data_IF_255469392501
#
_entry.id   IF_255469392501
#
_cell.length_a   1.000
_cell.length_b   1.000
_cell.length_c   1.000
_cell.angle_alpha   90.00
_cell.angle_beta   90.00
_cell.angle_gamma   90.00
#
_symmetry.space_group_name_H-M   'P 1'
#
loop_
_entity.id
_entity.type
_entity.pdbx_description
1 polymer ?
#
# COMPACT_ATOMS: atom_id res chain seq x y z
N UNK A 1 10.41 0.96 -44.52
CA UNK A 1 10.74 0.36 -44.39
C UNK A 1 9.90 -0.31 -43.35
N UNK A 2 9.95 -1.81 -43.51
CA UNK A 2 9.67 -2.72 -42.60
C UNK A 2 10.53 -3.52 -42.21
N UNK A 3 10.85 -3.06 -40.29
CA UNK A 3 11.98 -3.70 -39.61
C UNK A 3 11.40 -3.77 -38.18
N UNK A 4 10.00 -3.52 -38.10
CA UNK A 4 9.12 -4.02 -36.78
C UNK A 4 8.30 -5.07 -36.86
N UNK A 5 8.06 -5.78 -37.04
CA UNK A 5 7.62 -7.14 -37.21
C UNK A 5 7.67 -7.74 -36.05
N UNK A 6 7.79 -7.61 -34.65
CA UNK A 6 7.68 -8.69 -34.21
C UNK A 6 7.91 -9.44 -34.18
N UNK A 7 8.73 -10.89 -33.91
CA UNK A 7 8.84 -12.47 -34.02
C UNK A 7 7.63 -12.50 -32.89
N UNK A 8 6.33 -13.56 -33.33
CA UNK A 8 5.62 -13.93 -32.48
C UNK A 8 6.33 -14.75 -32.06
N UNK A 9 6.05 -14.74 -30.51
CA UNK A 9 6.32 -15.06 -29.44
C UNK A 9 5.23 -16.66 -29.79
N UNK A 10 5.60 -17.85 -29.86
CA UNK A 10 4.97 -19.03 -29.49
C UNK A 10 3.89 -19.09 -28.51
N UNK A 11 2.80 -19.72 -28.74
CA UNK A 11 1.84 -19.57 -27.26
C UNK A 11 2.20 -19.94 -26.60
N UNK A 12 3.01 -21.27 -26.55
CA UNK A 12 3.39 -22.02 -25.19
C UNK A 12 4.68 -21.49 -24.40
N UNK A 13 5.16 -20.57 -24.87
CA UNK A 13 6.10 -19.27 -23.93
C UNK A 13 5.79 -18.08 -23.74
N UNK A 14 4.34 -18.02 -23.66
CA UNK A 14 4.26 -16.85 -22.80
C UNK A 14 3.82 -17.09 -21.44
N UNK A 15 5.19 -16.61 -20.75
CA UNK A 15 5.44 -16.50 -19.42
C UNK A 15 3.94 -16.60 -18.43
N UNK A 16 3.98 -17.55 -17.70
CA UNK A 16 2.55 -17.55 -16.95
C UNK A 16 2.73 -16.27 -15.91
N UNK A 17 1.97 -15.41 -16.36
CA UNK A 17 1.75 -14.02 -15.61
C UNK A 17 1.77 -14.24 -14.15
N UNK A 18 0.82 -14.85 -13.96
CA UNK A 18 0.18 -15.40 -12.91
C UNK A 18 1.59 -16.11 -11.86
N UNK A 19 2.78 -16.50 -12.29
CA UNK A 19 3.34 -17.06 -11.35
C UNK A 19 4.55 -15.92 -11.08
N UNK A 20 4.43 -14.29 -11.12
CA UNK A 20 4.52 -13.10 -10.80
C UNK A 20 4.03 -13.15 -9.31
N UNK A 21 2.87 -13.23 -8.86
CA UNK A 21 2.02 -13.10 -7.72
C UNK A 21 3.15 -14.14 -6.35
N UNK A 22 3.29 -15.15 -7.14
CA UNK A 22 3.91 -16.09 -6.11
C UNK A 22 5.23 -15.77 -5.57
N UNK A 23 5.82 -15.20 -6.81
CA UNK A 23 7.53 -14.54 -6.46
C UNK A 23 7.90 -13.99 -5.54
N UNK A 24 7.02 -12.43 -5.28
CA UNK A 24 7.36 -11.80 -4.24
C UNK A 24 7.49 -12.25 -2.95
N UNK A 25 6.13 -13.54 -2.11
CA UNK A 25 6.27 -14.00 -1.08
C UNK A 25 7.55 -15.07 -1.18
N UNK A 26 7.49 -15.58 -2.19
CA UNK A 26 8.90 -17.11 -2.47
C UNK A 26 10.47 -16.37 -1.98
N UNK A 27 10.48 -15.07 -2.68
CA UNK A 27 11.61 -14.43 -2.39
C UNK A 27 11.79 -13.26 -1.04
N UNK A 28 10.65 -13.00 -0.07
CA UNK A 28 11.10 -12.45 0.84
C UNK A 28 10.97 -13.40 1.73
N UNK A 29 10.25 -14.58 1.38
CA UNK A 29 10.53 -15.57 2.50
C UNK A 29 11.90 -17.02 2.93
N UNK A 30 12.68 -16.65 1.54
CA UNK A 30 14.53 -16.79 1.33
C UNK A 30 15.03 -15.85 2.57
N UNK A 31 14.78 -14.79 2.61
CA UNK A 31 15.37 -14.14 3.21
C UNK A 31 14.97 -13.61 4.87
N UNK A 32 15.18 -14.87 5.37
CA UNK A 32 14.83 -15.17 6.89
C UNK A 32 15.13 -13.63 7.95
N UNK A 33 16.04 -13.28 7.81
CA UNK A 33 16.55 -11.94 8.64
C UNK A 33 15.65 -10.76 8.76
N UNK A 34 15.33 -10.71 7.48
CA UNK A 34 14.23 -9.49 7.15
C UNK A 34 12.89 -10.15 8.42
N UNK A 35 12.30 -10.84 7.83
CA UNK A 35 11.37 -11.46 8.51
C UNK A 35 11.39 -11.10 10.30
N UNK A 36 12.47 -11.86 10.67
CA UNK A 36 12.61 -11.84 12.27
C UNK A 36 12.90 -9.88 12.60
N UNK A 37 13.57 -9.25 11.87
CA UNK A 37 13.37 -7.45 11.94
C UNK A 37 12.16 -6.78 11.65
N UNK A 38 11.62 -7.60 10.95
CA UNK A 38 9.98 -6.56 10.44
C UNK A 38 8.86 -7.25 11.76
N UNK A 39 8.92 -8.28 11.94
CA UNK A 39 8.23 -8.71 13.05
C UNK A 39 8.28 -8.22 14.44
N UNK A 40 10.17 -7.94 14.51
CA UNK A 40 10.47 -7.00 15.76
C UNK A 40 10.16 -5.85 15.99
N UNK A 41 9.92 -5.06 14.62
CA UNK A 41 9.34 -4.02 14.75
C UNK A 41 8.09 -3.63 14.73
N UNK A 42 7.24 -4.67 14.11
CA UNK A 42 5.90 -4.64 14.66
C UNK A 42 5.43 -4.85 15.73
N UNK A 43 6.26 -5.70 16.89
CA UNK A 43 5.82 -5.54 18.14
C UNK A 43 6.26 -4.39 19.03
N UNK A 44 7.37 -3.76 18.64
CA UNK A 44 7.90 -2.62 19.39
C UNK A 44 6.86 -1.58 18.91
N UNK A 45 6.49 -1.67 18.00
CA UNK A 45 5.25 -0.29 17.51
C UNK A 45 3.95 -0.64 18.09
N UNK A 46 3.31 -1.83 18.05
CA UNK A 46 2.08 -2.39 18.80
C UNK A 46 2.76 -2.35 20.76
N UNK A 47 3.53 -2.88 20.92
CA UNK A 47 3.87 -2.21 22.57
C UNK A 47 3.78 -0.86 22.95
N UNK A 48 4.63 0.38 22.35
CA UNK A 48 4.21 1.29 22.28
C UNK A 48 3.10 2.17 22.18
N UNK A 49 2.19 1.48 21.10
CA UNK A 49 0.73 2.33 20.91
C UNK A 49 0.03 1.57 22.10
N UNK A 50 -0.34 0.81 22.54
CA UNK A 50 -0.36 0.17 23.58
C UNK A 50 -0.17 0.59 24.93
N UNK A 51 1.18 1.07 25.22
CA UNK A 51 1.53 2.05 26.54
C UNK A 51 0.78 3.35 26.08
N UNK A 52 1.34 3.82 25.24
CA UNK A 52 0.68 5.58 24.84
C UNK A 52 -1.28 5.60 24.76
N UNK A 53 -1.88 4.76 24.61
CA UNK A 53 -3.44 4.95 24.44
C UNK A 53 -3.56 4.43 25.90
N UNK A 54 -2.96 3.50 26.78
CA UNK A 54 -3.15 2.71 28.43
C UNK A 54 -3.02 4.37 29.09
N UNK A 55 -1.81 5.20 28.72
CA UNK A 55 -1.57 6.29 29.37
C UNK A 55 -2.76 7.63 29.49
N UNK A 56 -2.78 7.48 27.81
CA UNK A 56 -3.57 8.55 27.41
C UNK A 56 -5.69 8.44 27.83
N UNK A 57 -5.93 7.05 28.06
CA UNK A 57 -7.07 6.99 28.44
C UNK A 57 -7.42 7.31 30.05
N UNK A 58 -6.15 7.06 31.14
CA UNK A 58 -6.17 7.20 32.02
C UNK A 58 -6.01 8.40 32.58
N UNK A 59 -5.55 9.38 31.91
CA UNK A 59 -5.46 10.63 32.30
C UNK A 59 -7.18 11.71 31.42
N UNK A 60 -7.57 11.11 30.74
CA UNK A 60 -8.42 11.52 30.10
C UNK A 60 -10.02 10.70 29.83
N UNK A 61 -10.25 9.79 30.91
CA UNK A 61 -10.94 9.32 31.18
C UNK A 61 -11.67 7.98 29.85
N UNK A 62 -12.96 7.31 29.90
CA UNK A 62 -13.57 6.71 29.06
C UNK A 62 -13.38 6.58 27.42
N UNK A 63 -13.34 8.13 26.92
CA UNK A 63 -13.41 7.93 26.27
C UNK A 63 -12.54 9.15 25.43
N UNK A 64 -11.48 9.09 24.21
CA UNK A 64 -10.81 10.19 23.88
C UNK A 64 -11.12 10.20 22.10
N UNK A 65 -11.99 11.34 22.41
CA UNK A 65 -12.45 11.57 20.54
C UNK A 65 -13.90 10.80 20.09
N UNK A 66 -14.64 10.07 21.13
CA UNK A 66 -15.87 9.35 21.15
C UNK A 66 -15.47 7.72 20.77
N UNK A 67 -14.51 7.44 21.13
CA UNK A 67 -13.59 6.23 20.68
C UNK A 67 -13.40 5.31 22.10
N UNK A 68 -13.62 3.72 22.40
CA UNK A 68 -13.10 3.19 23.48
C UNK A 68 -11.67 2.94 23.57
N UNK A 69 -11.03 2.42 24.55
CA UNK A 69 -9.56 2.37 24.27
C UNK A 69 -9.62 0.79 23.44
N UNK A 70 -10.38 0.38 23.42
CA UNK A 70 -10.03 -0.98 22.25
C UNK A 70 -10.16 -1.07 21.09
N UNK A 71 -11.25 -0.26 20.96
CA UNK A 71 -11.00 0.49 19.72
C UNK A 71 -10.10 1.53 18.87
N UNK A 72 -9.31 1.99 19.62
CA UNK A 72 -7.75 2.63 19.23
C UNK A 72 -6.52 2.26 19.53
N UNK A 73 -7.00 1.19 20.05
CA UNK A 73 -5.48 0.34 19.90
C UNK A 73 -6.16 -0.84 19.04
N UNK A 74 -7.25 -1.20 18.59
CA UNK A 74 -7.44 -2.26 17.54
C UNK A 74 -7.21 -1.50 16.46
N UNK A 75 -7.53 0.31 15.78
CA UNK A 75 -7.27 1.03 15.07
C UNK A 75 -5.47 1.13 14.57
N UNK A 76 -4.65 1.03 15.79
CA UNK A 76 -3.20 1.32 15.58
C UNK A 76 -2.52 -0.20 15.48
N UNK A 77 -2.60 -1.02 15.71
CA UNK A 77 -2.60 -2.32 15.61
C UNK A 77 -2.23 -2.69 14.16
N UNK A 78 -4.25 -2.42 13.87
CA UNK A 78 -4.45 -2.45 12.01
C UNK A 78 -3.26 -2.11 11.35
N UNK A 79 -3.01 -0.46 11.80
CA UNK A 79 -2.82 0.46 10.85
C UNK A 79 -0.85 0.18 10.58
N UNK A 80 -0.56 -0.59 12.11
CA UNK A 80 0.72 -0.83 12.20
C UNK A 80 0.71 -2.42 10.82
N UNK A 81 0.32 -2.63 11.24
CA UNK A 81 0.36 -3.84 10.40
C UNK A 81 0.04 -3.53 8.74
N UNK A 82 -0.80 -3.13 8.59
CA UNK A 82 -0.98 -1.85 6.89
C UNK A 82 0.47 -1.50 6.40
N UNK A 83 0.85 -0.57 7.50
CA UNK A 83 1.54 0.21 7.29
C UNK A 83 3.18 -0.58 7.25
N UNK A 84 3.73 -1.27 8.05
CA UNK A 84 4.87 -2.11 8.20
C UNK A 84 4.97 -2.88 6.96
N UNK A 85 3.97 -3.78 6.70
CA UNK A 85 4.23 -4.61 5.53
C UNK A 85 4.52 -4.11 4.09
N UNK A 86 3.86 -2.91 4.19
CA UNK A 86 4.21 -2.15 2.66
C UNK A 86 5.92 -1.48 2.96
N UNK A 87 6.25 -0.95 3.80
CA UNK A 87 7.35 -0.34 4.19
C UNK A 87 8.61 -1.54 3.63
N UNK A 88 8.81 -2.39 4.06
CA UNK A 88 9.32 -3.70 4.33
C UNK A 88 9.50 -3.90 2.60
N UNK A 89 8.31 -4.04 1.98
CA UNK A 89 8.41 -4.24 0.36
C UNK A 89 9.14 -3.31 -0.58
N UNK A 90 8.83 -1.99 -0.22
CA UNK A 90 9.51 -1.05 -0.75
C UNK A 90 11.20 -0.57 -0.23
N UNK A 91 11.14 -1.04 0.77
CA UNK A 91 12.96 -1.24 1.24
C UNK A 91 13.41 -2.12 0.33
N UNK A 92 12.97 -3.30 0.07
CA UNK A 92 13.34 -5.00 -0.42
C UNK A 92 13.59 -4.82 -1.87
N UNK A 93 12.61 -4.09 -2.82
CA UNK A 93 12.58 -3.80 -4.07
C UNK A 93 13.60 -2.95 -4.54
N UNK A 94 14.44 -4.11 -4.69
CA UNK A 94 15.76 -3.50 -5.57
C UNK A 94 15.53 -3.57 -7.18
N UNK A 95 14.15 -3.70 -7.66
CA UNK A 95 13.35 -3.31 -8.94
C UNK A 95 12.56 -1.91 -9.57
N UNK A 96 12.89 -1.31 -8.68
CA UNK A 96 12.51 0.40 -8.19
C UNK A 96 12.62 0.75 -10.10
N UNK A 97 11.77 1.47 -10.61
CA UNK A 97 12.21 2.62 -11.91
C UNK A 97 13.35 3.04 -11.80
N UNK A 98 13.83 3.54 -10.77
CA UNK A 98 15.09 4.30 -10.49
C UNK A 98 16.42 3.12 -10.33
N UNK A 99 16.21 2.17 -10.50
CA UNK A 99 17.25 1.44 -9.66
C UNK A 99 18.06 0.90 -11.35
N UNK A 100 16.62 0.35 -12.09
CA UNK A 100 16.70 0.29 -13.25
C UNK A 100 17.19 1.46 -14.26
N UNK A 101 16.27 2.05 -14.37
CA UNK A 101 17.16 3.42 -15.20
C UNK A 101 18.76 3.85 -14.63
N UNK A 102 19.10 3.63 -13.28
CA UNK A 102 20.32 3.85 -13.11
C UNK A 102 21.36 2.96 -13.68
N UNK A 103 20.94 1.74 -13.79
CA UNK A 103 21.71 0.60 -14.48
C UNK A 103 21.94 0.49 -15.75
N UNK A 104 20.75 1.09 -16.50
CA UNK A 104 20.41 1.12 -17.38
C UNK A 104 19.86 -0.51 -17.84
N UNK A 105 19.17 -1.75 -17.04
CA UNK A 105 18.44 -1.96 -17.00
C UNK A 105 16.99 -2.32 -17.83
N UNK A 106 16.00 -0.46 -17.38
CA UNK A 106 15.41 0.04 -17.93
C UNK A 106 15.06 -0.82 -19.48
N UNK A 107 15.77 -0.85 -20.40
CA UNK A 107 15.66 -1.10 -21.71
C UNK A 107 14.72 -2.79 -21.79
N UNK A 108 15.15 -3.32 -20.91
CA UNK A 108 14.99 -4.61 -20.63
C UNK A 108 13.61 -4.23 -20.31
N UNK A 109 12.23 -3.64 -19.66
CA UNK A 109 11.48 -3.79 -19.84
C UNK A 109 10.41 -3.31 -20.66
N UNK A 110 11.22 -2.83 -22.08
CA UNK A 110 10.97 -2.86 -23.30
C UNK A 110 10.91 -4.05 -24.53
N UNK A 111 11.95 -4.36 -24.03
CA UNK A 111 12.20 -5.23 -25.14
C UNK A 111 11.51 -6.95 -24.64
N UNK A 112 10.55 -7.07 -22.81
CA UNK A 112 9.92 -8.15 -22.46
C UNK A 112 8.78 -8.54 -22.95
N UNK A 113 8.31 -9.85 -23.58
CA UNK A 113 7.06 -10.20 -24.04
C UNK A 113 5.97 -9.63 -23.50
N UNK A 114 6.09 -9.52 -21.98
CA UNK A 114 5.16 -8.79 -21.29
C UNK A 114 5.02 -7.32 -21.14
N UNK A 115 4.00 -6.71 -21.56
CA UNK A 115 4.06 -5.17 -21.08
C UNK A 115 4.34 -4.38 -19.40
N UNK A 116 5.04 -3.84 -19.61
CA UNK A 116 5.74 -3.28 -18.55
C UNK A 116 4.86 -3.10 -17.66
N UNK A 117 3.47 -2.56 -17.86
CA UNK A 117 2.84 -1.83 -17.06
C UNK A 117 1.87 -3.20 -16.17
N UNK A 118 1.26 -4.25 -17.38
CA UNK A 118 1.26 -5.72 -17.07
C UNK A 118 1.88 -5.95 -15.87
N UNK A 119 3.08 -6.28 -15.58
CA UNK A 119 4.72 -6.60 -15.14
C UNK A 119 4.38 -5.88 -13.70
N UNK A 120 4.18 -4.50 -13.50
CA UNK A 120 4.27 -3.84 -12.32
C UNK A 120 2.51 -4.35 -11.97
N UNK A 121 1.73 -4.80 -12.49
CA UNK A 121 0.54 -4.86 -11.84
C UNK A 121 0.34 -6.31 -11.24
N UNK A 122 1.46 -7.48 -11.58
CA UNK A 122 1.27 -8.72 -11.45
C UNK A 122 2.03 -8.76 -10.22
N UNK A 123 3.36 -8.25 -10.37
CA UNK A 123 4.10 -7.62 -9.42
C UNK A 123 3.41 -7.20 -8.13
N UNK A 124 2.48 -5.87 -7.73
CA UNK A 124 1.66 -5.49 -7.16
C UNK A 124 0.83 -6.41 -6.56
N UNK A 125 0.02 -7.27 -7.38
CA UNK A 125 -0.57 -7.78 -6.90
C UNK A 125 0.15 -9.30 -5.54
N UNK A 126 1.35 -9.30 -5.92
CA UNK A 126 2.43 -10.11 -5.28
C UNK A 126 2.65 -9.54 -3.75
N UNK A 127 3.42 -8.09 -4.07
CA UNK A 127 3.19 -7.65 -2.86
C UNK A 127 2.30 -7.49 -2.09
N UNK A 128 1.17 -7.64 -2.56
CA UNK A 128 -0.30 -7.26 -2.03
C UNK A 128 -0.79 -8.63 -1.09
N UNK A 129 -0.28 -9.22 -1.96
CA UNK A 129 -0.54 -11.03 -1.08
C UNK A 129 0.12 -11.20 0.11
N UNK A 130 1.45 -10.64 -0.23
CA UNK A 130 3.18 -10.99 0.97
C UNK A 130 2.06 -9.54 2.26
N UNK A 131 1.77 -8.92 1.78
CA UNK A 131 1.41 -7.65 2.92
C UNK A 131 -0.04 -8.39 3.43
N UNK A 132 -1.19 -8.51 2.95
CA UNK A 132 -2.00 -9.47 3.23
C UNK A 132 -1.79 -10.49 4.07
N UNK A 133 -0.59 -11.39 3.92
CA UNK A 133 -0.45 -12.81 5.15
C UNK A 133 0.46 -11.79 5.97
N UNK A 134 1.09 -11.08 6.27
CA UNK A 134 1.78 -10.45 7.32
C UNK A 134 0.78 -9.71 8.50
N UNK A 135 -0.75 -9.00 7.01
CA UNK A 135 -2.14 -8.47 7.85
C UNK A 135 -2.72 -9.85 8.63
N UNK A 136 -3.13 -10.52 8.12
CA UNK A 136 -3.78 -12.25 8.62
C UNK A 136 -3.14 -12.28 9.90
N UNK A 137 -1.94 -12.45 9.99
CA UNK A 137 -0.82 -12.94 10.68
C UNK A 137 -0.64 -12.55 11.97
N UNK A 138 -0.67 -10.99 11.84
CA UNK A 138 -0.82 -10.34 12.72
C UNK A 138 -1.82 -9.60 13.77
N UNK A 139 -3.18 -9.97 12.40
CA UNK A 139 -4.48 -9.81 12.84
C UNK A 139 -4.96 -10.95 14.24
N UNK A 140 -4.51 -12.38 13.59
CA UNK A 140 -4.68 -13.77 14.28
C UNK A 140 -4.06 -13.66 15.75
N UNK A 141 -2.75 -12.97 15.86
CA UNK A 141 -2.22 -12.83 16.98
C UNK A 141 -2.48 -11.74 17.79
N UNK A 142 -2.86 -10.46 17.29
CA UNK A 142 -3.70 -9.54 17.94
C UNK A 142 -5.11 -9.85 18.79
N UNK A 143 -5.77 -10.82 17.98
CA UNK A 143 -6.82 -11.09 18.35
C UNK A 143 -6.74 -12.15 19.65
N UNK A 144 -5.97 -13.57 19.50
CA UNK A 144 -5.65 -14.30 20.28
C UNK A 144 -4.95 -13.74 21.98
N UNK A 145 -4.35 -12.36 21.72
CA UNK A 145 -3.63 -11.55 22.67
C UNK A 145 -4.90 -10.66 23.32
N UNK A 146 -5.81 -11.01 22.88
CA UNK A 146 -6.85 -9.57 23.27
C UNK A 146 -6.25 -8.13 22.91
N UNK A 147 -5.70 -7.91 21.91
CA UNK A 147 -5.19 -6.70 21.49
C UNK A 147 -6.01 -5.94 20.32
N UNK A 148 -6.71 -6.50 19.78
CA UNK A 148 -7.67 -6.62 18.18
C UNK A 148 -9.27 -6.63 18.48
N UNK A 149 -9.99 -6.00 18.94
CA UNK A 149 -11.21 -6.54 19.07
C UNK A 149 -11.50 -6.84 17.52
N UNK A 150 -12.47 -8.07 17.32
CA UNK A 150 -13.08 -8.75 16.42
C UNK A 150 -14.00 -7.36 15.69
N UNK A 151 -14.25 -7.21 14.73
CA UNK A 151 -15.33 -6.38 14.02
C UNK A 151 -16.79 -6.59 14.45
N UNK A 152 -17.50 -5.29 14.39
CA UNK A 152 -18.91 -5.36 14.94
C UNK A 152 -19.85 -6.16 14.36
N UNK A 153 -19.74 -6.57 12.72
CA UNK A 153 -20.38 -7.51 12.38
C UNK A 153 -19.91 -8.08 11.22
N UNK A 154 -20.68 -8.70 10.74
CA UNK A 154 -20.20 -9.11 9.55
C UNK A 154 -20.28 -8.67 8.42
N UNK A 155 -20.98 -7.62 7.65
CA UNK A 155 -21.50 -7.07 6.83
C UNK A 155 -20.17 -6.02 7.02
N UNK A 156 -19.88 -5.47 8.00
CA UNK A 156 -18.66 -4.51 8.85
C UNK A 156 -17.33 -5.05 7.90
N UNK A 157 -17.21 -6.64 8.53
CA UNK A 157 -15.75 -7.29 8.14
C UNK A 157 -16.02 -7.44 6.47
N UNK A 158 -16.87 -7.68 5.70
CA UNK A 158 -17.13 -7.82 4.72
C UNK A 158 -16.86 -6.45 3.76
N UNK A 159 -17.36 -5.66 4.17
CA UNK A 159 -17.11 -3.67 3.47
C UNK A 159 -15.63 -3.49 3.70
N UNK A 160 -15.00 -4.02 5.04
CA UNK A 160 -13.66 -3.75 5.40
C UNK A 160 -12.71 -4.72 4.28
N UNK A 161 -12.78 -5.89 3.77
CA UNK A 161 -12.33 -6.39 3.11
C UNK A 161 -12.26 -5.86 1.36
N UNK A 162 -13.48 -5.65 1.14
CA UNK A 162 -13.71 -4.61 0.32
C UNK A 162 -12.59 -3.59 -0.35
N UNK A 163 -12.65 -2.59 0.52
CA UNK A 163 -12.20 -1.13 1.20
C UNK A 163 -10.87 -1.68 1.52
N UNK A 164 -10.49 -2.58 1.98
CA UNK A 164 -8.69 -2.87 2.08
C UNK A 164 -8.40 -3.28 0.52
N UNK A 165 -9.01 -4.02 -0.74
CA UNK A 165 -8.50 -4.51 -1.50
C UNK A 165 -8.58 -2.80 -2.78
N UNK A 166 -9.83 -2.25 -2.53
CA UNK A 166 -9.28 -0.74 -3.24
C UNK A 166 -8.26 -0.05 -2.84
N UNK A 167 -8.41 0.02 -1.29
CA UNK A 167 -7.21 0.56 -0.68
C UNK A 167 -5.80 0.07 -1.15
N UNK A 168 -5.54 -1.63 -1.45
CA UNK A 168 -4.13 -2.31 -2.01
C UNK A 168 -4.19 -1.66 -3.81
N UNK A 169 -5.01 -1.39 -4.33
CA UNK A 169 -5.03 -0.56 -5.57
C UNK A 169 -4.49 0.92 -5.42
N UNK A 170 -5.28 1.34 -4.91
CA UNK A 170 -4.78 2.75 -4.49
C UNK A 170 -3.44 2.68 -3.79
N UNK A 171 -2.81 2.51 -3.09
CA UNK A 171 -1.59 2.44 -2.86
C UNK A 171 -0.39 1.78 -4.09
N UNK A 172 -1.08 0.93 -4.55
CA UNK A 172 0.31 0.15 -5.69
C UNK A 172 0.35 1.33 -7.11
N UNK A 173 -0.85 2.31 -7.05
CA UNK A 173 -0.81 3.30 -8.23
C UNK A 173 0.06 4.56 -7.41
N UNK A 174 -0.08 4.60 -6.79
CA UNK A 174 0.25 6.11 -6.20
C UNK A 174 2.56 5.85 -6.03
N UNK A 175 2.87 4.27 -5.51
CA UNK A 175 3.86 3.92 -5.44
C UNK A 175 4.99 4.09 -7.06
N UNK A 176 3.60 3.38 -8.14
CA UNK A 176 3.53 3.56 -9.60
C UNK A 176 3.95 5.27 -9.54
N UNK A 177 3.30 5.79 -9.06
CA UNK A 177 3.20 7.32 -9.92
C UNK A 177 5.19 7.80 -9.44
N UNK A 178 5.35 8.05 -8.12
CA UNK A 178 6.35 8.23 -7.40
C UNK A 178 7.60 7.15 -8.11
N UNK A 179 7.09 6.24 -8.72
CA UNK A 179 8.75 5.67 -9.39
C UNK A 179 9.04 6.00 -10.71
N UNK A 180 7.31 6.73 -11.44
CA UNK A 180 7.30 7.01 -12.81
C UNK A 180 8.65 8.88 -12.63
N UNK A 181 8.17 9.07 -11.65
CA UNK A 181 9.17 10.70 -11.60
C UNK A 181 10.61 10.35 -12.46
N UNK A 182 11.14 8.83 -11.58
CA UNK A 182 12.61 8.57 -11.57
C UNK A 182 13.18 8.72 -13.27
N UNK A 183 12.06 8.83 -14.12
CA UNK A 183 12.47 9.10 -15.67
C UNK A 183 12.59 10.88 -15.73
N UNK A 184 11.74 11.66 -15.10
CA UNK A 184 12.67 13.33 -15.22
C UNK A 184 13.29 13.49 -14.19
N UNK A 185 13.81 13.01 -12.97
CA UNK A 185 14.58 13.37 -12.04
C UNK A 185 15.87 12.40 -11.56
N UNK A 186 17.41 12.84 -11.82
CA UNK A 186 18.20 12.60 -11.93
C UNK A 186 18.81 11.70 -10.45
N UNK A 187 18.00 11.79 -9.60
CA UNK A 187 17.89 11.27 -8.13
C UNK A 187 16.36 11.31 -7.83
N UNK A 188 15.43 10.33 -7.64
CA UNK A 188 14.24 10.32 -6.77
C UNK A 188 14.56 9.68 -5.36
N UNK A 189 15.35 9.82 -5.04
CA UNK A 189 15.28 9.57 -3.22
C UNK A 189 15.13 10.31 -2.91
N UNK A 190 14.93 11.50 -3.00
CA UNK A 190 14.24 13.11 -2.11
C UNK A 190 12.46 12.78 -2.11
N UNK A 191 12.21 12.49 -2.95
CA UNK A 191 10.73 11.97 -3.86
C UNK A 191 10.23 11.12 -3.72
N UNK A 192 10.92 9.63 -3.30
CA UNK A 192 10.22 8.46 -2.78
C UNK A 192 10.52 8.92 -1.35
N UNK A 193 11.08 9.33 -0.63
CA UNK A 193 10.95 9.62 1.26
C UNK A 193 9.85 10.82 1.35
N UNK A 194 9.86 11.49 0.65
CA UNK A 194 8.52 12.82 0.67
C UNK A 194 7.55 11.84 0.66
N UNK A 195 7.71 10.96 -0.49
CA UNK A 195 6.26 10.30 -0.87
C UNK A 195 5.91 9.45 0.13
N UNK A 196 6.23 8.62 0.96
CA UNK A 196 6.64 7.71 2.18
C UNK A 196 5.83 8.15 3.24
N UNK A 197 6.26 9.45 3.40
CA UNK A 197 6.26 10.29 5.02
C UNK A 197 4.80 10.42 4.26
N UNK A 198 4.30 11.20 3.55
CA UNK A 198 2.55 11.82 3.09
C UNK A 198 2.40 10.61 2.75
N UNK A 199 2.59 9.59 2.81
CA UNK A 199 1.66 8.42 2.53
C UNK A 199 1.39 7.38 4.28
N UNK A 200 2.66 8.08 5.36
CA UNK A 200 2.11 7.42 6.47
C UNK A 200 1.43 8.64 7.02
N UNK A 201 1.89 9.56 7.28
CA UNK A 201 1.09 10.72 7.71
C UNK A 201 -0.56 11.16 7.21
N UNK A 202 -0.66 11.05 5.72
CA UNK A 202 -2.21 11.34 5.81
C UNK A 202 -2.90 10.11 5.24
N UNK A 203 -2.37 8.99 5.49
CA UNK A 203 -3.37 7.73 5.47
C UNK A 203 -3.54 7.32 6.65
N UNK A 204 -3.07 8.07 8.02
CA UNK A 204 -3.83 7.82 9.26
C UNK A 204 -3.02 6.46 9.82
N UNK A 205 -1.61 6.24 8.71
CA UNK A 205 -1.28 4.86 9.64
C UNK A 205 0.28 5.43 10.78
N UNK A 206 0.61 6.57 11.06
CA UNK A 206 1.33 6.90 11.97
C UNK A 206 0.18 7.22 13.42
N UNK A 207 -0.31 8.86 13.20
CA UNK A 207 -1.44 9.12 13.73
C UNK A 207 -2.55 9.47 12.98
N UNK A 208 -4.22 8.32 14.20
CA UNK A 208 -5.19 8.34 13.34
C UNK A 208 -5.64 9.38 13.10
N UNK A 209 -6.11 9.51 12.00
CA UNK A 209 -6.85 10.94 11.45
C UNK A 209 -7.43 12.09 12.15
N UNK A 210 -8.64 11.28 12.97
CA UNK A 210 -9.42 12.12 14.07
C UNK A 210 -8.51 13.06 14.92
N UNK A 211 -7.48 12.33 15.61
CA UNK A 211 -6.81 12.96 16.44
C UNK A 211 -6.07 14.44 15.89
N UNK A 212 -6.14 14.96 14.50
CA UNK A 212 -5.77 16.37 14.18
C UNK A 212 -6.51 17.41 14.22
N UNK A 213 -6.94 18.48 13.74
CA UNK A 213 -7.62 19.44 13.44
C UNK A 213 -8.50 19.60 12.47
N UNK A 214 -9.54 19.73 12.49
CA UNK A 214 -10.82 19.32 11.93
C UNK A 214 -10.62 19.72 10.33
N UNK A 215 -9.76 20.59 10.19
CA UNK A 215 -9.08 21.60 8.90
C UNK A 215 -8.14 20.46 8.01
N UNK A 216 -7.82 19.95 8.81
CA UNK A 216 -6.80 18.70 8.18
C UNK A 216 -6.98 17.77 8.05
N UNK A 217 -7.73 16.98 9.30
CA UNK A 217 -9.11 16.25 8.95
C UNK A 217 -9.71 16.39 7.60
N UNK A 218 -10.66 16.96 7.05
CA UNK A 218 -11.46 16.52 6.58
C UNK A 218 -10.43 16.91 5.34
N UNK A 219 -9.71 17.57 4.85
CA UNK A 219 -8.59 17.35 3.74
C UNK A 219 -7.85 16.37 3.40
N UNK A 220 -7.05 15.85 4.62
CA UNK A 220 -6.78 14.38 4.10
C UNK A 220 -7.61 13.21 4.42
N UNK A 221 -8.89 13.24 4.70
CA UNK A 221 -9.51 12.37 4.45
C UNK A 221 -9.87 12.38 2.93
N UNK A 222 -10.23 13.22 2.50
CA UNK A 222 -10.66 13.04 0.70
C UNK A 222 -9.13 12.44 -0.04
N UNK A 223 -8.28 12.99 0.16
CA UNK A 223 -6.94 12.53 -0.28
C UNK A 223 -6.56 10.83 -0.33
N UNK A 224 -5.86 10.67 -1.80
CA UNK A 224 -6.11 9.36 -1.60
C UNK A 224 -5.18 8.26 -0.69
N UNK A 225 -4.52 8.87 0.32
CA UNK A 225 -3.56 8.71 1.34
C UNK A 225 -4.53 7.64 1.96
N UNK A 226 -5.55 8.26 2.32
CA UNK A 226 -6.53 8.08 3.53
C UNK A 226 -7.54 6.60 3.45
N UNK A 227 -7.56 6.61 2.03
CA UNK A 227 -8.34 5.30 1.27
C UNK A 227 -7.80 4.16 1.63
N UNK A 228 -5.97 4.15 1.90
CA UNK A 228 -5.31 2.97 2.02
C UNK A 228 -5.10 2.66 3.37
N UNK A 229 -5.30 3.10 4.29
CA UNK A 229 -5.32 3.06 5.91
C UNK A 229 -6.57 3.49 6.45
N UNK A 230 -6.52 4.80 6.78
CA UNK A 230 -7.75 5.29 7.55
C UNK A 230 -9.27 4.64 7.23
N UNK A 231 -9.12 4.68 5.87
CA UNK A 231 -11.25 4.01 5.47
C UNK A 231 -11.29 2.80 6.26
N UNK A 232 -10.30 1.74 5.43
CA UNK A 232 -10.49 0.42 5.93
C UNK A 232 -10.84 -0.14 7.33
N UNK A 233 -9.99 0.85 7.81
CA UNK A 233 -9.46 0.74 9.22
C UNK A 233 -10.69 0.98 10.42
N UNK A 234 -11.27 2.04 10.30
CA UNK A 234 -12.38 2.59 10.37
C UNK A 234 -14.01 2.14 9.87
N UNK A 235 -13.54 1.71 8.86
CA UNK A 235 -14.91 0.66 8.73
C UNK A 235 -14.79 -0.81 9.41
N UNK A 236 -13.72 -1.42 9.62
CA UNK A 236 -13.35 -2.11 10.43
C UNK A 236 -13.42 -2.62 12.27
N UNK A 237 -12.95 -1.19 12.78
CA UNK A 237 -13.39 -0.70 13.63
C UNK A 237 -14.70 -0.31 14.11
N UNK A 238 -15.80 0.28 13.34
CA UNK A 238 -17.28 0.39 13.81
C UNK A 238 -17.23 2.11 13.60
N UNK A 239 -16.35 2.62 13.34
CA UNK A 239 -16.30 4.45 13.53
C UNK A 239 -16.81 4.27 12.10
N UNK A 240 -16.89 4.18 11.06
CA UNK A 240 -17.66 4.24 10.19
C UNK A 240 -18.92 3.26 9.79
N UNK A 241 -20.24 3.53 10.25
CA UNK A 241 -20.87 2.13 10.50
C UNK A 241 -21.03 1.92 8.79
N UNK A 242 -21.41 0.72 8.66
CA UNK A 242 -22.14 -0.19 7.56
C UNK A 242 -22.70 0.89 6.48
N UNK A 243 -24.14 0.98 6.88
CA UNK A 243 -24.89 2.21 6.31
C UNK A 243 -24.35 3.37 5.29
N UNK A 244 -23.06 3.80 6.33
CA UNK A 244 -22.38 5.17 6.02
C UNK A 244 -21.54 4.95 5.20
N UNK A 245 -21.11 3.71 4.63
CA UNK A 245 -19.75 2.85 3.66
C UNK A 245 -19.47 3.45 2.50
N UNK A 246 -20.84 3.53 1.72
CA UNK A 246 -21.36 3.43 0.73
C UNK A 246 -20.27 4.69 -0.51
N UNK A 247 -20.52 5.62 -0.05
CA UNK A 247 -19.76 6.94 -0.23
C UNK A 247 -18.00 7.23 -0.11
N UNK A 248 -17.62 6.46 1.03
CA UNK A 248 -16.01 5.52 1.26
C UNK A 248 -15.51 5.31 0.26
N UNK A 249 -16.19 3.84 0.11
CA UNK A 249 -16.30 3.12 -1.41
C UNK A 249 -16.25 3.23 -2.80
N UNK A 250 -16.86 4.17 -2.74
CA UNK A 250 -16.98 5.21 -4.50
C UNK A 250 -16.04 5.88 -4.77
N UNK A 251 -15.31 7.13 -3.43
CA UNK A 251 -14.57 7.54 -3.21
C UNK A 251 -13.08 7.13 -3.29
N UNK A 252 -13.10 5.77 -3.14
CA UNK A 252 -11.36 5.05 -3.08
C UNK A 252 -11.55 4.12 -4.41
N UNK A 253 -13.01 3.66 -5.14
CA UNK A 253 -13.33 3.67 -6.48
C UNK A 253 -12.61 4.61 -7.58
N UNK A 254 -13.15 6.10 -7.28
CA UNK A 254 -13.16 7.12 -8.12
C UNK A 254 -11.32 7.26 -8.01
N UNK A 255 -11.03 7.27 -6.92
CA UNK A 255 -9.45 7.41 -7.05
C UNK A 255 -8.41 6.35 -7.73
N UNK A 256 -9.17 5.03 -7.29
CA UNK A 256 -8.47 3.77 -8.42
C UNK A 256 -8.60 4.30 -9.57
N UNK A 257 -9.82 5.01 -10.05
CA UNK A 257 -9.65 5.61 -11.58
C UNK A 257 -9.06 5.97 -11.88
N UNK A 258 -8.97 7.41 -11.18
CA UNK A 258 -7.90 8.93 -11.32
C UNK A 258 -6.65 8.49 -11.30
N UNK A 259 -6.12 7.50 -10.27
CA UNK A 259 -4.89 7.24 -10.23
C UNK A 259 -4.45 6.42 -11.48
N UNK A 260 -5.65 5.29 -12.17
CA UNK A 260 -5.34 4.50 -13.04
C UNK A 260 -4.66 5.60 -14.30
N UNK A 261 -5.62 6.10 -14.89
CA UNK A 261 -5.86 7.57 -15.95
C UNK A 261 -4.29 8.04 -15.43
N UNK A 262 -4.12 9.04 -14.63
CA UNK A 262 -3.22 9.62 -14.24
C UNK A 262 -1.49 8.92 -14.59
N UNK A 263 -1.41 7.35 -14.21
CA UNK A 263 -0.48 6.48 -14.27
C UNK A 263 -0.26 5.86 -15.76
N UNK A 264 -1.26 5.85 -16.70
CA UNK A 264 -0.91 5.76 -18.13
C UNK A 264 -0.51 6.48 -18.73
N UNK A 265 -1.17 8.44 -18.72
CA UNK A 265 -0.51 9.50 -19.39
C UNK A 265 0.87 9.46 -18.92
N UNK A 266 1.30 9.18 -17.59
CA UNK A 266 3.04 9.23 -17.27
C UNK A 266 3.62 8.14 -17.72
N UNK A 267 2.85 7.30 -17.73
CA UNK A 267 3.73 5.96 -18.70
C UNK A 267 3.80 6.43 -19.93
N UNK A 268 3.14 6.90 -21.25
CA UNK A 268 2.97 7.50 -22.13
C UNK A 268 4.20 8.55 -22.25
N UNK A 269 4.48 9.30 -21.84
CA UNK A 269 5.36 10.36 -21.15
C UNK A 269 6.76 9.51 -21.23
N UNK A 270 6.78 8.74 -19.98
CA UNK A 270 7.71 8.42 -20.00
C UNK A 270 8.79 7.37 -21.15
N UNK A 271 7.83 6.70 -21.78
CA UNK A 271 8.05 5.85 -22.91
C UNK A 271 8.78 7.02 -24.16
N UNK A 272 8.04 8.12 -24.42
CA UNK A 272 8.75 8.68 -25.29
C UNK A 272 9.65 9.14 -24.72
N UNK A 273 10.21 9.78 -24.00
CA UNK A 273 11.72 10.33 -23.54
C UNK A 273 12.63 9.31 -23.26
N UNK A 274 12.69 8.24 -23.03
CA UNK A 274 13.53 6.65 -23.33
C UNK A 274 13.93 6.90 -25.05
N UNK A 275 12.80 7.07 -26.16
CA UNK A 275 13.00 6.71 -26.94
C UNK A 275 14.38 7.80 -27.60
N UNK A 276 14.19 8.88 -27.02
CA UNK A 276 14.67 10.13 -27.13
C UNK A 276 16.25 9.85 -26.61
N UNK A 277 16.61 9.26 -25.74
CA UNK A 277 17.38 9.33 -25.06
C UNK A 277 18.61 8.16 -26.09
N UNK A 278 18.01 7.08 -26.18
CA UNK A 278 18.46 6.00 -26.60
C UNK A 278 18.59 5.82 -28.25
N UNK A 279 18.32 7.01 -29.46
CA UNK A 279 18.39 6.75 -30.67
C UNK A 279 19.56 7.64 -30.83
#
# INVERSE_FOLDING_TARGET
>A
MSLLARPAVPPDRAPRAHRLITLVPRSEWAYRPRIVATGFVIVTQVFLYVLLWRALYRESGDTVVGLDMSQAITYSVLATLMGTGRVVLEGASQETAQSKIRDGSVVFWFVRPLAARRYCAWRGLGESLYATLWLLGGLTVGVLCSLVALPPSWPAAAVTVVSYALGQVVFHQIGLLVDLTSFWTITSFGVNRLAAFAQLLLSGGLIPLWLFPDWFRSTAGHLPFAATINVPVSLYTGRIPVADSAPYLAEQALWCVLLAVLGRLMWRRAARRLLVLGG
#
